data_IF_098407192126
#
_entry.id   IF_098407192126
#
_cell.length_a   1.000
_cell.length_b   1.000
_cell.length_c   1.000
_cell.angle_alpha   90.00
_cell.angle_beta   90.00
_cell.angle_gamma   90.00
#
_symmetry.space_group_name_H-M   'P 1'
#
loop_
_entity.id
_entity.type
_entity.pdbx_description
1 polymer ?
#
# COMPACT_ATOMS: atom_id res chain seq x y z
N UNK A 1 -61.36 55.40 -35.39
CA UNK A 1 -61.59 54.22 -36.31
C UNK A 1 -60.81 53.35 -36.33
N UNK A 2 -61.53 52.29 -36.45
CA UNK A 2 -61.00 50.60 -36.82
C UNK A 2 -61.71 50.30 -37.92
N UNK A 3 -61.38 49.43 -39.08
CA UNK A 3 -60.29 48.16 -38.34
C UNK A 3 -59.30 48.37 -39.52
N UNK A 4 -58.55 46.79 -39.95
CA UNK A 4 -58.74 45.75 -39.73
C UNK A 4 -56.89 45.24 -39.74
N UNK A 5 -57.24 43.91 -40.41
CA UNK A 5 -56.15 42.98 -39.94
C UNK A 5 -54.86 42.50 -41.57
N UNK A 6 -53.88 41.83 -41.63
CA UNK A 6 -53.68 40.20 -41.34
C UNK A 6 -52.74 39.76 -40.89
N UNK A 7 -52.34 38.60 -40.71
CA UNK A 7 -51.04 37.47 -40.93
C UNK A 7 -50.06 37.90 -40.11
N UNK A 8 -49.14 36.58 -39.86
CA UNK A 8 -49.08 35.10 -39.47
C UNK A 8 -48.31 33.96 -39.86
N UNK A 9 -47.32 33.64 -38.49
CA UNK A 9 -46.73 32.99 -38.24
C UNK A 9 -45.13 32.94 -39.09
N UNK A 10 -44.30 32.19 -38.97
CA UNK A 10 -43.65 31.57 -37.89
C UNK A 10 -42.31 31.67 -37.44
N UNK A 11 -41.44 31.50 -36.39
CA UNK A 11 -40.38 31.88 -35.71
C UNK A 11 -39.55 30.64 -36.53
N UNK A 12 -38.21 31.08 -36.59
CA UNK A 12 -37.07 30.01 -37.48
C UNK A 12 -36.37 29.18 -36.44
N UNK A 13 -36.20 27.96 -36.55
CA UNK A 13 -35.63 26.90 -35.99
C UNK A 13 -33.62 27.15 -36.14
N UNK A 14 -33.13 27.69 -34.52
CA UNK A 14 -31.87 27.72 -34.62
C UNK A 14 -31.70 25.74 -34.23
N UNK A 15 -30.59 24.67 -34.92
CA UNK A 15 -29.76 25.32 -35.38
C UNK A 15 -28.26 24.73 -34.75
N UNK A 16 -28.08 23.52 -34.65
CA UNK A 16 -26.93 22.78 -34.44
C UNK A 16 -25.78 23.14 -34.17
N UNK A 17 -24.56 24.37 -33.66
CA UNK A 17 -23.56 23.88 -33.74
C UNK A 17 -22.78 23.84 -32.21
N UNK A 18 -22.20 22.15 -32.76
CA UNK A 18 -21.18 21.52 -31.46
C UNK A 18 -19.99 22.49 -32.11
N UNK A 19 -19.45 23.44 -31.48
CA UNK A 19 -18.21 24.12 -31.28
C UNK A 19 -17.28 24.36 -30.58
N UNK A 20 -17.07 23.06 -29.49
CA UNK A 20 -16.62 23.12 -28.57
C UNK A 20 -14.71 23.35 -28.64
N UNK A 21 -14.41 24.60 -29.10
CA UNK A 21 -13.00 25.04 -29.65
C UNK A 21 -12.03 24.80 -28.59
N UNK A 22 -10.69 23.76 -29.08
CA UNK A 22 -9.86 23.26 -28.45
C UNK A 22 -8.90 23.79 -28.67
N UNK A 23 -8.80 25.06 -27.78
CA UNK A 23 -7.20 26.15 -27.84
C UNK A 23 -6.31 25.88 -27.38
N UNK A 24 -5.92 24.95 -28.52
CA UNK A 24 -4.40 24.37 -28.75
C UNK A 24 -3.39 24.60 -27.53
N UNK A 25 -3.03 23.46 -26.50
CA UNK A 25 -1.59 22.92 -26.41
C UNK A 25 -2.23 21.18 -26.39
N UNK A 26 -1.39 20.33 -27.07
CA UNK A 26 -1.69 19.14 -26.84
C UNK A 26 -0.82 18.50 -25.13
N UNK A 27 -1.61 18.16 -24.89
CA UNK A 27 -1.17 17.87 -23.19
C UNK A 27 0.27 17.27 -23.72
N UNK A 28 1.57 17.54 -23.07
CA UNK A 28 2.81 16.64 -22.88
C UNK A 28 2.43 15.47 -22.67
N UNK A 29 1.59 14.93 -21.47
CA UNK A 29 1.80 13.59 -20.89
C UNK A 29 0.14 13.13 -20.75
N UNK A 30 0.09 12.01 -20.39
CA UNK A 30 -1.06 11.20 -20.09
C UNK A 30 -1.96 11.89 -19.04
N UNK A 31 -1.92 12.68 -18.75
CA UNK A 31 -2.24 13.51 -17.10
C UNK A 31 -4.08 13.63 -17.18
N UNK A 32 -4.72 13.69 -17.06
CA UNK A 32 -6.29 14.36 -17.27
C UNK A 32 -7.07 13.65 -18.62
N UNK A 33 -6.13 12.80 -19.43
CA UNK A 33 -6.78 12.16 -20.22
C UNK A 33 -7.40 10.82 -20.14
N UNK A 34 -8.46 10.62 -21.35
CA UNK A 34 -9.52 9.12 -20.63
C UNK A 34 -8.07 8.10 -21.57
N UNK A 35 -8.94 6.99 -21.47
CA UNK A 35 -8.11 5.86 -22.04
C UNK A 35 -8.16 5.80 -23.47
N UNK A 36 -8.55 6.40 -24.21
CA UNK A 36 -9.08 6.73 -25.40
C UNK A 36 -8.34 7.20 -26.12
N UNK A 37 -8.05 8.64 -25.40
CA UNK A 37 -7.05 10.11 -25.63
C UNK A 37 -5.69 9.60 -25.52
N UNK A 38 -5.27 8.71 -24.37
CA UNK A 38 -4.15 7.78 -24.28
C UNK A 38 -3.70 6.89 -25.26
N UNK A 39 -4.51 6.31 -25.49
CA UNK A 39 -4.01 5.26 -27.11
C UNK A 39 -4.03 6.26 -28.08
N UNK A 40 -5.09 6.98 -28.23
CA UNK A 40 -4.72 7.98 -29.59
C UNK A 40 -3.40 8.53 -29.54
N UNK A 41 -3.28 9.00 -28.28
CA UNK A 41 -1.43 9.51 -28.24
C UNK A 41 -0.35 8.09 -28.73
N UNK A 42 -0.71 7.63 -27.91
CA UNK A 42 0.55 6.44 -28.27
C UNK A 42 0.34 5.87 -29.62
N UNK A 43 -0.42 5.27 -30.55
CA UNK A 43 -0.41 5.04 -32.20
C UNK A 43 0.64 4.80 -32.65
N UNK A 44 1.52 5.96 -32.50
CA UNK A 44 2.49 5.47 -33.36
C UNK A 44 3.41 4.46 -32.84
N UNK A 45 3.34 4.24 -31.57
CA UNK A 45 4.38 3.35 -30.59
C UNK A 45 3.16 1.87 -30.30
N UNK A 46 2.43 1.79 -30.62
CA UNK A 46 1.55 0.85 -30.43
C UNK A 46 1.12 -0.21 -31.84
N UNK A 47 1.68 0.45 -32.89
CA UNK A 47 1.14 -0.35 -33.99
C UNK A 47 1.96 -1.94 -34.14
N UNK A 48 1.41 -3.07 -34.63
CA UNK A 48 1.85 -4.01 -35.00
C UNK A 48 2.09 -4.85 -33.32
N UNK A 49 1.79 -3.97 -32.41
CA UNK A 49 1.58 -5.20 -30.90
C UNK A 49 1.10 -6.77 -31.25
N UNK A 50 2.30 -7.37 -30.07
CA UNK A 50 1.47 -8.81 -29.97
C UNK A 50 0.70 -8.77 -28.98
N UNK A 51 -0.21 -8.63 -29.78
CA UNK A 51 -2.11 -9.50 -28.75
C UNK A 51 -2.20 -10.63 -28.74
N UNK A 52 -1.63 -11.64 -29.41
CA UNK A 52 -1.88 -13.07 -29.16
C UNK A 52 -2.27 -13.86 -27.95
N UNK A 53 -1.62 -12.97 -26.86
CA UNK A 53 -1.58 -13.48 -25.85
C UNK A 53 -1.19 -12.32 -24.45
N UNK A 54 -1.96 -12.42 -23.41
CA UNK A 54 -1.95 -11.47 -22.35
C UNK A 54 -0.09 -11.48 -22.32
N UNK A 55 0.37 -12.48 -22.04
CA UNK A 55 1.91 -12.69 -21.95
C UNK A 55 2.72 -11.77 -23.12
N UNK A 56 2.28 -12.25 -24.74
CA UNK A 56 2.98 -11.33 -25.59
C UNK A 56 2.64 -10.03 -25.22
N UNK A 57 1.31 -10.12 -25.09
CA UNK A 57 1.50 -7.97 -25.02
C UNK A 57 1.87 -7.63 -24.03
N UNK A 58 2.45 -8.04 -23.09
CA UNK A 58 2.97 -7.38 -21.98
C UNK A 58 4.89 -7.62 -22.19
N UNK A 59 5.20 -8.24 -22.87
CA UNK A 59 6.46 -8.66 -23.07
C UNK A 59 6.63 -7.44 -24.05
N UNK A 60 5.69 -7.61 -25.52
CA UNK A 60 5.73 -6.14 -26.64
C UNK A 60 5.74 -5.17 -26.14
N UNK A 61 4.93 -4.61 -25.47
CA UNK A 61 4.53 -3.70 -24.71
C UNK A 61 5.75 -2.71 -23.74
N UNK A 62 6.38 -3.98 -22.73
CA UNK A 62 7.32 -3.38 -21.73
C UNK A 62 8.44 -3.11 -23.21
N UNK A 63 9.08 -4.07 -24.27
CA UNK A 63 9.94 -3.77 -25.13
C UNK A 63 9.50 -2.25 -25.73
N UNK A 64 8.48 -1.92 -26.36
CA UNK A 64 8.55 -0.38 -26.53
C UNK A 64 8.38 0.57 -25.42
N UNK A 65 8.10 0.53 -24.26
CA UNK A 65 8.06 1.43 -23.30
C UNK A 65 9.54 1.98 -22.76
N UNK A 66 10.63 0.56 -23.24
CA UNK A 66 12.21 0.89 -23.01
C UNK A 66 12.80 1.66 -24.01
N UNK A 67 12.15 1.79 -25.31
CA UNK A 67 12.46 2.03 -26.49
C UNK A 67 11.89 3.42 -26.88
N UNK A 68 10.77 4.13 -26.37
CA UNK A 68 10.04 5.04 -26.22
C UNK A 68 9.48 5.47 -25.33
N UNK A 69 9.83 6.67 -24.70
CA UNK A 69 9.81 7.04 -23.51
C UNK A 69 8.40 7.59 -23.08
N UNK A 70 7.87 8.08 -24.58
CA UNK A 70 7.08 8.98 -24.59
C UNK A 70 5.47 7.70 -24.49
N UNK A 71 5.55 6.46 -24.36
CA UNK A 71 4.98 5.28 -23.67
C UNK A 71 4.72 5.50 -22.53
N UNK A 72 5.74 5.44 -22.13
CA UNK A 72 6.03 5.98 -20.33
C UNK A 72 5.12 7.03 -19.86
N UNK A 73 5.56 8.62 -20.28
CA UNK A 73 4.52 9.75 -20.10
C UNK A 73 3.31 9.65 -20.36
N UNK A 74 2.63 8.88 -21.30
CA UNK A 74 1.39 8.36 -21.68
C UNK A 74 0.89 7.68 -20.66
N UNK A 75 1.22 6.80 -20.23
CA UNK A 75 0.25 5.76 -19.51
C UNK A 75 0.83 5.62 -18.12
N UNK A 76 1.50 6.17 -17.75
CA UNK A 76 2.26 6.40 -16.24
C UNK A 76 2.82 7.67 -16.01
N UNK A 77 2.36 7.96 -14.58
CA UNK A 77 3.14 9.01 -13.71
C UNK A 77 5.00 9.01 -13.49
N UNK A 78 5.38 10.51 -13.51
CA UNK A 78 6.77 10.42 -13.70
C UNK A 78 6.96 10.04 -12.55
N UNK A 79 8.55 9.21 -12.38
CA UNK A 79 9.13 9.10 -11.37
C UNK A 79 9.01 7.69 -10.33
N UNK A 80 7.53 7.31 -10.63
CA UNK A 80 7.53 6.40 -10.11
C UNK A 80 6.88 5.12 -10.84
N UNK A 81 6.45 5.13 -12.11
CA UNK A 81 5.70 3.86 -12.76
C UNK A 81 4.24 3.35 -12.09
N UNK A 82 3.56 4.60 -11.31
CA UNK A 82 2.41 4.03 -11.11
C UNK A 82 1.29 4.55 -12.70
N UNK A 83 0.54 3.72 -12.64
CA UNK A 83 -0.92 3.72 -13.86
C UNK A 83 -1.09 5.32 -13.80
N UNK A 84 -1.66 5.98 -14.76
CA UNK A 84 -2.80 6.95 -14.93
C UNK A 84 -3.71 6.88 -14.61
N UNK A 85 -4.50 5.77 -15.55
CA UNK A 85 -5.65 5.18 -14.45
C UNK A 85 -5.22 3.48 -14.20
N UNK A 86 -5.80 2.97 -13.25
CA UNK A 86 -6.06 1.57 -13.21
C UNK A 86 -6.58 0.78 -14.05
N UNK A 87 -7.44 1.19 -14.76
CA UNK A 87 -8.58 0.80 -16.02
C UNK A 87 -8.00 0.94 -17.40
N UNK A 88 -7.09 2.01 -17.44
CA UNK A 88 -6.35 1.72 -19.02
C UNK A 88 -6.34 0.47 -19.13
N UNK A 89 -6.36 0.12 -20.99
CA UNK A 89 -6.55 -0.95 -21.62
C UNK A 89 -5.87 -0.54 -23.18
N UNK A 90 -4.77 -1.61 -23.62
CA UNK A 90 -4.94 -1.64 -24.98
C UNK A 90 -5.60 -2.86 -25.74
N UNK A 91 -6.37 -2.47 -26.39
CA UNK A 91 -7.50 -3.78 -27.06
C UNK A 91 -7.92 -4.37 -25.98
N UNK A 92 -8.04 -5.58 -25.38
CA UNK A 92 -8.75 -6.43 -24.54
C UNK A 92 -7.84 -6.68 -23.12
N UNK A 93 -6.25 -6.21 -23.13
CA UNK A 93 -5.41 -6.10 -22.13
C UNK A 93 -4.72 -5.28 -21.63
N UNK A 94 -5.36 -5.34 -20.12
CA UNK A 94 -5.43 -3.95 -19.07
C UNK A 94 -3.17 -3.16 -19.33
N UNK A 95 -3.30 -2.29 -19.04
CA UNK A 95 -1.72 -1.63 -19.26
C UNK A 95 -0.89 -2.70 -17.84
N UNK A 96 0.29 -2.96 -17.92
CA UNK A 96 0.84 -3.34 -17.01
C UNK A 96 1.20 -2.58 -15.57
N UNK A 97 1.28 -3.28 -14.80
CA UNK A 97 1.56 -2.71 -13.16
C UNK A 97 3.60 -2.57 -13.69
N UNK A 98 4.15 -1.69 -13.53
CA UNK A 98 5.58 -1.59 -14.33
C UNK A 98 6.84 -0.91 -12.48
N UNK A 99 7.91 -1.40 -12.82
CA UNK A 99 9.11 -0.94 -12.02
C UNK A 99 10.17 -0.78 -12.70
N UNK A 100 11.06 0.48 -12.40
CA UNK A 100 12.08 0.60 -13.06
C UNK A 100 13.64 -0.17 -12.22
N UNK A 101 14.04 -1.12 -13.27
CA UNK A 101 15.20 -1.52 -12.54
C UNK A 101 16.62 -0.80 -12.69
N UNK A 102 17.22 -1.05 -11.87
CA UNK A 102 18.73 -0.30 -11.62
C UNK A 102 19.46 0.20 -12.85
N UNK A 103 19.30 -0.65 -14.00
CA UNK A 103 19.72 -0.06 -15.17
C UNK A 103 18.95 0.70 -16.44
N UNK A 104 18.32 1.37 -15.30
CA UNK A 104 17.20 2.69 -16.04
C UNK A 104 16.09 1.99 -16.56
N UNK A 105 16.10 0.15 -17.17
CA UNK A 105 14.93 0.37 -17.51
C UNK A 105 13.75 -0.15 -17.03
N UNK A 106 12.59 -0.42 -17.62
CA UNK A 106 11.02 -0.90 -16.67
C UNK A 106 10.88 -2.11 -16.96
N UNK A 107 10.41 -2.92 -16.21
CA UNK A 107 10.04 -4.05 -16.42
C UNK A 107 8.52 -4.52 -15.76
N UNK A 108 7.72 -5.24 -16.45
CA UNK A 108 6.15 -5.57 -15.76
C UNK A 108 6.25 -6.09 -14.09
N UNK A 109 5.89 -5.50 -12.96
CA UNK A 109 5.87 -6.09 -11.81
C UNK A 109 5.20 -8.21 -11.85
N UNK A 110 4.33 -8.21 -13.26
CA UNK A 110 4.66 -10.03 -13.40
C UNK A 110 5.18 -10.41 -13.49
N UNK A 111 6.54 -10.16 -14.35
CA UNK A 111 7.78 -10.67 -15.05
C UNK A 111 8.49 -10.73 -13.35
N UNK A 112 8.36 -9.44 -12.73
CA UNK A 112 9.52 -9.57 -11.25
C UNK A 112 8.98 -11.36 -10.49
N UNK A 113 9.83 -12.25 -9.83
CA UNK A 113 9.24 -13.50 -8.75
C UNK A 113 8.53 -12.69 -7.93
N UNK A 114 7.60 -13.91 -7.78
CA UNK A 114 6.51 -12.93 -6.58
C UNK A 114 7.31 -13.25 -5.17
N UNK A 115 7.06 -12.66 -4.93
CA UNK A 115 7.96 -12.21 -3.43
C UNK A 115 7.43 -13.53 -2.11
N UNK A 116 8.32 -13.88 -1.78
CA UNK A 116 8.47 -14.98 -0.72
C UNK A 116 7.54 -14.52 0.39
N UNK A 117 6.54 -15.42 0.89
CA UNK A 117 5.43 -15.29 1.87
C UNK A 117 6.21 -15.29 3.08
N UNK A 118 5.71 -14.51 4.08
CA UNK A 118 6.34 -14.43 5.47
C UNK A 118 5.81 -16.01 6.29
N UNK A 119 6.78 -16.51 6.81
CA UNK A 119 6.55 -18.06 7.70
C UNK A 119 6.14 -17.14 9.02
N UNK A 120 5.53 -18.02 9.78
CA UNK A 120 4.98 -17.43 11.12
C UNK A 120 5.12 -18.63 11.91
N UNK A 121 5.98 -18.31 13.37
CA UNK A 121 6.27 -18.99 14.22
C UNK A 121 4.88 -19.76 14.86
N UNK A 122 3.76 -18.62 15.27
CA UNK A 122 2.44 -19.76 15.25
C UNK A 122 2.15 -20.69 14.78
N UNK A 123 0.97 -21.65 15.15
CA UNK A 123 0.89 -22.67 14.49
C UNK A 123 -0.20 -22.63 13.89
N UNK A 124 -1.26 -21.81 14.05
CA UNK A 124 -2.17 -21.14 13.37
C UNK A 124 -1.95 -19.93 12.54
N UNK A 125 -0.74 -19.43 12.58
CA UNK A 125 0.11 -18.46 11.83
C UNK A 125 -0.58 -17.11 12.76
N UNK A 126 -1.99 -17.16 13.64
CA UNK A 126 -2.77 -16.17 14.17
C UNK A 126 -3.44 -16.14 14.86
N UNK A 127 -3.43 -15.97 16.31
CA UNK A 127 -4.05 -15.63 17.40
C UNK A 127 -5.08 -14.54 17.57
N UNK A 128 -6.06 -15.05 17.99
CA UNK A 128 -7.43 -14.14 17.94
C UNK A 128 -7.58 -13.28 19.60
N UNK A 129 -7.31 -11.90 19.59
CA UNK A 129 -8.08 -11.09 20.91
C UNK A 129 -9.13 -10.81 21.12
N UNK A 130 -10.05 -11.30 21.56
CA UNK A 130 -11.20 -10.29 21.36
C UNK A 130 -11.14 -8.94 22.25
N UNK A 131 -12.16 -8.14 21.50
CA UNK A 131 -12.15 -7.08 22.50
C UNK A 131 -12.84 -7.28 23.74
N UNK A 132 -11.79 -6.03 24.14
CA UNK A 132 -11.62 -6.18 25.79
C UNK A 132 -12.81 -5.36 26.57
N UNK A 133 -13.45 -6.20 27.27
CA UNK A 133 -14.52 -5.35 28.38
C UNK A 133 -14.28 -4.07 29.06
N UNK A 134 -14.69 -2.93 28.76
CA UNK A 134 -15.24 -2.10 29.65
C UNK A 134 -13.43 -1.21 29.40
N UNK A 135 -12.88 -1.82 28.58
CA UNK A 135 -11.50 -0.72 28.12
C UNK A 135 -11.95 0.49 27.83
N UNK A 136 -11.01 1.98 28.08
CA UNK A 136 -10.94 2.63 27.77
C UNK A 136 -10.96 3.50 26.48
N UNK A 137 -9.96 2.64 25.36
CA UNK A 137 -9.60 3.19 24.16
C UNK A 137 -10.77 2.19 23.25
N UNK A 138 -11.64 1.84 24.20
CA UNK A 138 -12.64 1.11 22.88
C UNK A 138 -13.73 1.81 22.02
N UNK A 139 -14.04 2.93 22.70
CA UNK A 139 -14.50 4.43 22.18
C UNK A 139 -14.36 4.97 21.03
N UNK A 140 -12.89 4.82 20.85
CA UNK A 140 -12.04 5.74 20.42
C UNK A 140 -11.75 4.57 19.01
N UNK A 141 -11.21 3.45 19.64
CA UNK A 141 -11.23 2.14 18.16
C UNK A 141 -12.53 2.18 17.52
N UNK A 142 -13.71 1.62 18.35
CA UNK A 142 -15.22 2.53 17.50
C UNK A 142 -15.08 3.44 16.45
N UNK A 143 -14.60 4.40 17.03
CA UNK A 143 -15.41 5.82 16.13
C UNK A 143 -14.02 5.36 14.78
N UNK A 144 -12.86 5.15 15.00
CA UNK A 144 -11.84 5.38 13.64
C UNK A 144 -12.39 3.95 13.33
N UNK A 145 -12.80 2.23 13.89
CA UNK A 145 -13.31 1.57 12.79
C UNK A 145 -14.70 1.67 12.12
N UNK A 146 -15.49 2.71 13.02
CA UNK A 146 -16.79 3.49 12.32
C UNK A 146 -16.65 4.06 10.70
N UNK A 147 -15.49 5.03 11.16
CA UNK A 147 -15.26 6.58 10.38
C UNK A 147 -14.24 5.31 8.63
N UNK A 148 -13.97 4.34 9.18
CA UNK A 148 -13.20 3.57 8.32
C UNK A 148 -14.18 2.92 7.01
N UNK A 149 -15.44 2.56 7.90
CA UNK A 149 -16.74 1.65 7.41
C UNK A 149 -17.38 2.50 6.58
N UNK A 150 -17.98 3.59 6.98
CA UNK A 150 -19.06 5.21 6.48
C UNK A 150 -17.25 5.32 5.05
N UNK A 151 -16.39 5.06 5.09
CA UNK A 151 -15.49 5.62 3.96
C UNK A 151 -15.88 4.21 2.77
N UNK A 152 -15.53 3.08 3.27
CA UNK A 152 -15.86 2.28 2.64
C UNK A 152 -17.20 2.07 2.00
N UNK A 153 -17.94 2.29 2.48
CA UNK A 153 -19.83 1.83 2.29
C UNK A 153 -20.24 3.35 1.11
N UNK A 154 -18.97 4.19 1.82
CA UNK A 154 -19.01 5.75 0.83
C UNK A 154 -18.77 5.24 -0.46
N UNK A 155 -17.04 4.66 -1.28
CA UNK A 155 -16.72 4.15 -2.08
C UNK A 155 -17.48 3.01 -2.76
N UNK A 156 -18.33 2.32 -2.53
CA UNK A 156 -19.32 1.25 -2.47
C UNK A 156 -20.21 1.43 -3.33
N UNK A 157 -20.88 2.60 -3.13
CA UNK A 157 -22.18 3.35 -3.62
C UNK A 157 -21.72 4.19 -4.62
N UNK A 158 -20.60 5.20 -4.58
CA UNK A 158 -20.03 5.82 -6.02
C UNK A 158 -19.84 4.64 -6.72
N UNK A 159 -19.18 3.26 -6.34
CA UNK A 159 -19.21 2.01 -7.50
C UNK A 159 -20.33 1.57 -8.57
N UNK A 160 -21.40 1.42 -7.44
CA UNK A 160 -22.28 1.10 -8.00
C UNK A 160 -23.01 2.01 -8.92
N UNK A 161 -23.22 3.81 -8.51
CA UNK A 161 -23.87 4.47 -9.09
C UNK A 161 -22.83 4.52 -10.68
N UNK A 162 -21.44 4.61 -10.17
CA UNK A 162 -20.53 4.73 -11.65
C UNK A 162 -21.24 3.23 -12.44
N UNK A 163 -21.34 2.12 -12.30
CA UNK A 163 -22.00 0.87 -13.06
C UNK A 163 -23.35 1.19 -13.05
N UNK A 164 -24.01 2.21 -12.54
CA UNK A 164 -25.54 2.16 -13.47
C UNK A 164 -25.15 3.41 -14.72
N UNK A 165 -24.97 4.19 -14.18
CA UNK A 165 -23.89 5.35 -15.59
C UNK A 165 -23.07 4.66 -16.60
N UNK A 166 -22.46 3.50 -16.27
CA UNK A 166 -22.05 2.69 -17.52
C UNK A 166 -23.36 2.17 -18.42
N UNK A 167 -24.16 1.10 -17.51
CA UNK A 167 -25.11 0.85 -18.47
C UNK A 167 -26.17 1.57 -19.32
N UNK A 168 -26.58 2.66 -18.33
CA UNK A 168 -27.26 4.14 -19.12
C UNK A 168 -26.51 4.50 -20.52
N UNK A 169 -25.10 4.68 -20.12
CA UNK A 169 -24.97 5.36 -21.50
C UNK A 169 -23.98 4.72 -22.50
N UNK A 170 -23.92 3.19 -22.68
CA UNK A 170 -23.61 2.10 -23.36
C UNK A 170 -22.39 1.87 -22.86
N UNK A 171 -21.99 2.16 -21.79
CA UNK A 171 -20.33 1.28 -21.40
C UNK A 171 -19.21 2.84 -22.13
N UNK A 172 -19.92 3.85 -21.78
CA UNK A 172 -19.18 5.47 -22.64
C UNK A 172 -18.39 5.83 -21.21
N UNK A 173 -17.14 5.09 -20.97
CA UNK A 173 -16.21 5.56 -19.67
C UNK A 173 -16.29 7.40 -19.80
N UNK A 174 -16.21 7.83 -20.91
CA UNK A 174 -15.81 9.61 -20.93
C UNK A 174 -16.76 10.02 -21.00
N UNK A 175 -18.40 9.55 -20.44
CA UNK A 175 -19.27 10.60 -20.05
C UNK A 175 -19.28 11.11 -18.88
N UNK A 176 -19.62 12.49 -18.88
CA UNK A 176 -18.94 13.32 -18.02
C UNK A 176 -19.30 13.14 -16.45
N UNK A 177 -20.34 12.42 -16.42
CA UNK A 177 -20.82 12.02 -14.98
C UNK A 177 -20.17 10.19 -14.59
N UNK A 178 -19.39 10.15 -15.39
CA UNK A 178 -18.63 8.65 -15.02
C UNK A 178 -16.79 8.88 -14.63
N UNK A 179 -16.08 10.27 -15.09
CA UNK A 179 -15.42 10.65 -14.93
C UNK A 179 -15.46 11.49 -13.84
N UNK A 180 -16.40 11.95 -13.51
CA UNK A 180 -16.70 12.82 -12.40
C UNK A 180 -16.81 11.60 -11.16
N UNK A 181 -17.66 10.92 -10.99
CA UNK A 181 -17.66 9.75 -9.89
C UNK A 181 -16.28 8.82 -9.91
N UNK A 182 -15.43 8.69 -10.94
CA UNK A 182 -13.71 8.22 -10.38
C UNK A 182 -13.06 9.08 -9.93
N UNK A 183 -13.49 10.62 -10.12
CA UNK A 183 -12.75 11.67 -9.23
C UNK A 183 -12.75 11.68 -7.72
N UNK A 184 -14.69 11.32 -7.56
CA UNK A 184 -14.79 10.61 -6.46
C UNK A 184 -14.21 10.29 -5.29
N UNK A 185 -14.06 8.55 -6.37
CA UNK A 185 -13.84 7.17 -6.25
C UNK A 185 -12.29 7.61 -5.94
N UNK A 186 -11.54 7.95 -6.22
CA UNK A 186 -10.33 8.36 -6.27
C UNK A 186 -10.18 9.40 -4.99
N UNK A 187 -10.66 10.13 -4.50
CA UNK A 187 -10.54 10.74 -3.08
C UNK A 187 -11.22 9.78 -2.51
N UNK A 188 -11.83 9.11 -2.31
CA UNK A 188 -12.73 8.30 -1.02
C UNK A 188 -11.32 7.59 -0.95
N UNK A 189 -10.96 6.25 -2.04
CA UNK A 189 -9.97 5.58 -2.21
C UNK A 189 -8.75 6.28 -1.39
N UNK A 190 -8.32 7.11 -1.41
CA UNK A 190 -7.49 7.56 -0.35
C UNK A 190 -7.59 8.31 1.04
N UNK A 191 -9.03 8.71 1.39
CA UNK A 191 -9.55 8.61 2.56
C UNK A 191 -9.79 7.21 3.31
N UNK A 192 -9.96 5.96 2.61
CA UNK A 192 -9.84 4.81 3.16
C UNK A 192 -8.68 4.01 3.92
N UNK A 193 -8.05 4.84 2.59
CA UNK A 193 -6.44 4.35 3.03
C UNK A 193 -5.85 4.71 4.34
N UNK A 194 -5.67 6.42 4.64
CA UNK A 194 -5.57 6.89 5.72
C UNK A 194 -6.55 6.13 7.28
N UNK A 195 -7.54 6.28 6.55
CA UNK A 195 -8.53 5.82 8.18
C UNK A 195 -8.59 4.30 8.15
N UNK A 196 -7.66 3.62 7.30
CA UNK A 196 -6.92 2.25 7.43
C UNK A 196 -5.60 2.13 8.09
N UNK A 197 -4.86 2.90 7.96
CA UNK A 197 -3.56 3.43 8.75
C UNK A 197 -4.11 3.98 10.29
N UNK A 198 -4.22 4.60 10.17
CA UNK A 198 -4.59 4.96 11.38
C UNK A 198 -5.78 4.77 12.59
N UNK A 199 -6.22 3.76 12.18
CA UNK A 199 -7.54 2.24 12.84
C UNK A 199 -6.23 1.36 13.07
N UNK A 200 -5.34 0.75 12.21
CA UNK A 200 -4.72 -0.08 11.99
C UNK A 200 -3.24 0.01 13.49
N UNK A 201 -2.57 1.38 12.95
CA UNK A 201 -1.60 1.46 13.88
C UNK A 201 -2.24 2.21 15.42
N UNK A 202 -3.63 2.43 16.23
CA UNK A 202 -4.16 2.82 17.22
C UNK A 202 -4.32 1.49 17.28
N UNK A 203 -5.29 0.95 16.94
CA UNK A 203 -5.47 -0.69 17.46
C UNK A 203 -4.08 -1.25 17.89
N UNK A 204 -2.96 -1.39 17.28
CA UNK A 204 -1.64 -1.97 17.45
C UNK A 204 -1.18 -1.24 18.59
N UNK A 205 -0.92 -0.17 18.66
CA UNK A 205 -0.46 0.87 19.97
C UNK A 205 -1.42 0.47 21.36
N UNK A 206 -2.88 0.03 20.96
CA UNK A 206 -3.35 -0.28 21.70
C UNK A 206 -3.67 -1.98 22.93
N UNK A 207 -2.94 -2.45 21.86
CA UNK A 207 -2.68 -4.19 22.24
C UNK A 207 -1.48 -4.46 22.41
N UNK A 208 -0.45 -4.05 21.39
CA UNK A 208 1.15 -4.57 21.75
C UNK A 208 1.23 -4.86 23.14
N UNK A 209 0.77 -3.41 23.93
CA UNK A 209 1.35 -3.83 25.96
C UNK A 209 0.54 -4.91 26.80
N UNK A 210 -0.25 -5.48 25.79
CA UNK A 210 -0.95 -6.53 26.57
C UNK A 210 -0.13 -7.99 26.03
N UNK A 211 -0.25 -8.05 24.66
CA UNK A 211 0.60 -9.10 24.51
C UNK A 211 2.01 -9.04 24.54
N UNK A 212 3.04 -8.02 24.74
CA UNK A 212 4.06 -8.07 25.26
C UNK A 212 4.34 -7.89 26.58
N UNK A 213 3.54 -8.30 27.63
CA UNK A 213 3.43 -7.92 29.01
C UNK A 213 4.63 -8.75 29.58
N UNK A 214 5.63 -9.73 29.39
CA UNK A 214 6.34 -10.45 29.86
C UNK A 214 5.81 -11.97 30.60
N UNK A 215 4.37 -11.59 30.31
CA UNK A 215 3.78 -12.71 31.08
C UNK A 215 3.06 -13.69 29.97
N UNK A 216 2.79 -13.42 28.78
CA UNK A 216 2.16 -14.10 27.58
C UNK A 216 2.61 -15.15 27.37
N UNK A 217 2.64 -16.39 27.28
CA UNK A 217 2.75 -17.46 26.83
C UNK A 217 2.01 -17.96 25.50
N UNK A 218 2.83 -18.07 24.59
CA UNK A 218 2.30 -18.96 23.39
C UNK A 218 2.98 -20.19 22.89
N UNK A 219 2.36 -20.73 21.44
CA UNK A 219 2.95 -21.79 21.18
C UNK A 219 3.53 -21.70 19.79
N UNK A 220 4.56 -22.02 20.00
CA UNK A 220 5.68 -21.75 18.69
C UNK A 220 6.06 -22.68 17.75
N UNK A 221 6.26 -23.10 16.70
CA UNK A 221 6.68 -24.14 15.79
C UNK A 221 8.48 -23.89 16.05
N UNK A 222 9.48 -24.78 16.51
CA UNK A 222 10.67 -25.19 16.22
C UNK A 222 10.98 -26.34 15.95
N UNK A 223 12.06 -26.51 15.29
CA UNK A 223 12.70 -27.51 14.67
C UNK A 223 13.27 -28.25 15.70
N UNK A 224 13.44 -29.36 15.95
CA UNK A 224 14.43 -30.83 16.83
C UNK A 224 15.45 -30.70 16.05
N UNK A 225 16.17 -31.12 17.04
CA UNK A 225 17.71 -31.79 16.33
C UNK A 225 17.72 -32.45 14.72
N UNK A 226 16.33 -33.26 15.06
CA UNK A 226 16.91 -33.77 13.41
C UNK A 226 15.74 -33.57 12.48
N UNK A 227 15.65 -32.15 12.58
CA UNK A 227 15.25 -31.14 11.72
C UNK A 227 13.32 -31.17 11.70
N UNK A 228 12.56 -32.00 12.78
CA UNK A 228 11.41 -32.10 12.63
C UNK A 228 10.51 -30.73 13.11
N UNK A 229 9.30 -29.94 12.70
CA UNK A 229 8.51 -29.14 13.43
C UNK A 229 7.98 -29.98 14.56
N UNK A 230 8.19 -29.30 16.38
CA UNK A 230 7.76 -29.55 17.33
C UNK A 230 6.86 -27.79 17.96
N UNK A 231 5.86 -28.20 18.14
CA UNK A 231 5.46 -27.31 18.98
C UNK A 231 6.26 -26.95 20.73
N UNK A 232 6.83 -25.64 20.70
CA UNK A 232 7.29 -24.98 22.27
C UNK A 232 6.29 -24.03 22.36
N UNK A 233 6.41 -23.83 24.20
CA UNK A 233 6.11 -22.64 24.72
C UNK A 233 7.33 -21.81 24.62
N UNK A 234 6.23 -20.72 23.81
CA UNK A 234 7.52 -19.33 24.17
C UNK A 234 6.86 -18.01 25.01
N UNK A 235 7.24 -17.61 26.14
CA UNK A 235 7.08 -16.28 26.58
C UNK A 235 7.73 -15.00 26.20
N UNK A 236 6.37 -14.45 25.57
CA UNK A 236 7.09 -13.09 24.67
C UNK A 236 7.48 -12.22 25.87
N UNK A 237 8.22 -11.39 25.64
CA UNK A 237 8.84 -10.25 26.34
C UNK A 237 8.06 -9.28 26.69
N UNK A 238 8.16 -8.46 28.01
CA UNK A 238 7.59 -7.19 28.03
C UNK A 238 8.28 -6.08 27.88
N UNK A 239 7.19 -5.28 27.11
CA UNK A 239 7.55 -4.02 26.32
C UNK A 239 7.56 -2.98 26.70
N UNK A 240 9.05 -1.94 27.03
CA UNK A 240 9.45 -0.75 27.94
C UNK A 240 8.61 0.54 27.09
N UNK A 241 7.83 0.74 27.70
CA UNK A 241 7.44 2.36 27.35
C UNK A 241 6.22 2.23 26.14
N UNK A 242 6.56 3.30 25.48
CA UNK A 242 5.56 3.40 24.15
C UNK A 242 6.25 3.83 22.94
N UNK A 243 6.45 3.54 21.47
CA UNK A 243 6.78 2.93 21.04
C UNK A 243 7.99 4.28 20.58
N UNK A 244 9.20 3.72 20.08
CA UNK A 244 10.29 4.42 19.70
C UNK A 244 10.20 5.16 18.09
N UNK A 245 9.28 4.96 17.80
CA UNK A 245 9.44 6.01 16.07
C UNK A 245 8.52 7.14 16.44
N UNK A 246 7.83 7.26 17.62
CA UNK A 246 7.52 8.47 18.39
C UNK A 246 8.47 9.41 18.40
N UNK A 247 9.64 9.27 18.50
CA UNK A 247 11.06 10.30 18.69
C UNK A 247 11.70 10.31 17.75
N UNK A 248 11.54 9.35 16.79
CA UNK A 248 12.30 9.90 15.55
C UNK A 248 11.59 10.65 14.28
N UNK A 249 12.68 11.61 14.42
CA UNK A 249 12.27 12.56 12.99
C UNK A 249 12.76 12.89 11.88
N UNK A 250 12.95 11.27 11.34
CA UNK A 250 13.82 11.50 10.20
C UNK A 250 13.10 10.41 9.30
N UNK A 251 11.40 9.84 9.90
CA UNK A 251 10.76 8.95 9.09
C UNK A 251 10.41 9.51 8.31
N UNK A 252 9.86 8.47 6.75
CA UNK A 252 9.74 8.81 5.50
C UNK A 252 8.40 9.27 5.42
N UNK A 253 8.11 10.52 4.29
CA UNK A 253 6.65 11.29 3.98
C UNK A 253 5.71 9.76 3.29
N UNK A 254 5.92 9.08 3.46
CA UNK A 254 5.43 7.47 3.29
C UNK A 254 5.91 6.27 3.02
N UNK A 255 5.30 5.36 2.56
CA UNK A 255 5.60 4.15 2.45
C UNK A 255 6.34 2.77 3.02
N UNK A 256 6.08 1.59 2.07
CA UNK A 256 6.48 0.28 2.77
C UNK A 256 8.27 0.54 3.08
N UNK A 257 8.55 1.37 3.72
CA UNK A 257 10.17 1.59 3.59
C UNK A 257 10.48 2.26 5.49
N UNK A 258 9.29 1.97 6.08
CA UNK A 258 9.80 2.02 7.70
C UNK A 258 8.53 1.03 7.99
N UNK A 259 9.17 0.88 9.51
CA UNK A 259 7.89 -0.35 10.40
C UNK A 259 6.81 0.85 11.39
N UNK A 260 6.01 -0.01 11.22
CA UNK A 260 4.53 1.11 11.76
C UNK A 260 4.95 1.52 13.63
N UNK A 261 5.23 0.39 14.05
CA UNK A 261 5.57 0.19 15.54
C UNK A 261 7.03 -0.24 15.89
N UNK A 262 8.17 0.66 16.47
CA UNK A 262 8.77 -0.65 17.48
C UNK A 262 9.17 -0.30 18.65
N UNK A 263 8.99 -1.32 19.53
CA UNK A 263 9.39 -1.07 21.32
C UNK A 263 10.36 -1.58 21.47
N UNK A 264 11.63 -1.02 22.61
CA UNK A 264 12.26 -1.71 23.35
C UNK A 264 11.68 -2.51 24.21
N UNK A 265 12.53 -3.45 24.84
CA UNK A 265 11.47 -4.91 25.78
C UNK A 265 12.73 -4.64 27.42
N UNK A 266 11.94 -5.36 27.93
CA UNK A 266 12.74 -5.25 29.47
C UNK A 266 13.78 -5.74 29.65
N UNK A 267 14.38 -7.08 28.86
CA UNK A 267 15.41 -8.08 28.41
C UNK A 267 16.45 -7.32 27.63
N UNK A 268 16.37 -5.70 26.89
CA UNK A 268 17.10 -5.34 25.98
C UNK A 268 16.91 -6.20 24.43
N UNK A 269 16.43 -6.77 24.03
CA UNK A 269 15.76 -6.91 23.03
C UNK A 269 14.60 -5.87 22.31
N UNK A 270 14.14 -6.40 21.26
CA UNK A 270 12.71 -5.66 20.63
C UNK A 270 11.74 -5.77 20.08
N UNK A 271 10.50 -5.25 19.78
CA UNK A 271 9.36 -5.49 19.50
C UNK A 271 9.21 -4.66 18.23
N UNK A 272 8.88 -5.49 16.69
CA UNK A 272 8.43 -4.72 15.55
C UNK A 272 7.12 -5.14 15.20
N UNK A 273 6.10 -4.19 14.78
CA UNK A 273 4.94 -4.62 14.69
C UNK A 273 4.87 -3.77 13.37
N UNK A 274 4.15 -4.57 12.34
CA UNK A 274 2.86 -4.24 11.21
C UNK A 274 1.63 -3.99 11.62
N UNK A 275 1.26 -3.10 11.72
CA UNK A 275 -0.16 -2.73 12.36
C UNK A 275 -1.01 -2.92 10.43
N UNK A 276 -2.29 -3.48 10.79
CA UNK A 276 -2.84 -3.22 9.73
C UNK A 276 -4.47 -3.16 10.18
N UNK A 277 -5.51 -2.50 9.59
CA UNK A 277 -6.99 -2.42 9.66
C UNK A 277 -7.64 -3.46 9.24
N UNK A 278 -7.46 -4.34 8.86
CA UNK A 278 -8.05 -5.50 8.43
C UNK A 278 -7.35 -6.96 8.57
N UNK A 279 -7.96 -7.91 9.28
CA UNK A 279 -7.30 -9.07 8.83
C UNK A 279 -7.20 -9.88 7.49
N UNK A 280 -7.83 -9.44 6.75
CA UNK A 280 -7.51 -9.12 5.11
C UNK A 280 -6.46 -8.63 4.87
N UNK A 281 -6.18 -7.63 5.40
CA UNK A 281 -5.05 -6.89 4.87
C UNK A 281 -3.80 -7.45 3.84
N UNK A 282 -3.85 -6.91 3.08
CA UNK A 282 -2.12 -7.96 2.56
C UNK A 282 -0.95 -7.70 3.43
N UNK A 283 -0.04 -8.05 3.25
CA UNK A 283 1.27 -7.71 3.08
C UNK A 283 1.77 -6.85 2.75
N UNK A 284 2.40 -5.80 2.93
CA UNK A 284 2.97 -4.94 2.31
C UNK A 284 4.48 -5.74 1.89
N UNK A 285 4.70 -4.96 0.12
CA UNK A 285 6.08 -5.44 -0.51
C UNK A 285 6.76 -4.30 -0.89
N UNK A 286 8.35 -5.11 -0.84
CA UNK A 286 9.08 -3.72 -1.69
C UNK A 286 10.09 -4.67 -1.96
N UNK A 287 10.61 -3.61 -3.31
CA UNK A 287 11.79 -4.12 -3.86
C UNK A 287 13.44 -3.64 -2.96
N UNK A 288 14.33 -5.04 -3.08
CA UNK A 288 15.51 -4.84 -2.57
C UNK A 288 16.60 -5.43 -3.89
N UNK A 289 17.36 -5.28 -3.37
CA UNK A 289 19.07 -4.91 -4.53
C UNK A 289 19.29 -4.39 -5.70
N UNK A 290 19.92 -5.22 -6.78
CA UNK A 290 20.45 -3.57 -8.05
C UNK A 290 20.84 -4.71 -8.98
N UNK A 291 20.02 -4.74 -9.87
CA UNK A 291 20.21 -4.86 -11.27
C UNK A 291 20.32 -6.58 -10.76
N UNK A 292 21.26 -7.90 -11.61
CA UNK A 292 20.72 -9.23 -11.76
C UNK A 292 20.38 -9.50 -10.18
N UNK A 293 20.76 -8.84 -9.61
CA UNK A 293 20.38 -9.16 -7.70
C UNK A 293 19.10 -8.96 -7.25
N UNK A 294 18.45 -7.99 -7.87
CA UNK A 294 16.94 -7.11 -8.14
C UNK A 294 15.74 -8.50 -7.20
N UNK A 295 15.36 -7.99 -6.71
CA UNK A 295 14.42 -9.28 -5.68
C UNK A 295 12.98 -8.27 -5.37
N UNK A 296 11.89 -9.08 -4.96
CA UNK A 296 10.43 -8.19 -4.01
C UNK A 296 11.09 -9.15 -2.84
N UNK A 297 10.61 -8.67 -1.66
CA UNK A 297 10.04 -9.28 -0.20
C UNK A 297 9.07 -8.41 0.01
N UNK A 298 8.34 -9.25 1.27
CA UNK A 298 7.49 -9.32 1.52
C UNK A 298 7.55 -8.83 2.80
N UNK A 299 6.74 -8.05 4.30
CA UNK A 299 6.66 -7.64 5.34
C UNK A 299 6.20 -9.03 6.16
N UNK A 300 7.18 -9.10 7.49
CA UNK A 300 7.38 -10.47 8.31
C UNK A 300 8.47 -11.16 7.63
N UNK A 301 9.49 -10.82 6.36
CA UNK A 301 10.75 -11.36 6.01
C UNK A 301 11.95 -10.68 6.90
N UNK A 302 12.65 -11.71 7.00
CA UNK A 302 14.40 -11.84 7.29
C UNK A 302 14.58 -10.06 6.52
N UNK A 303 14.85 -10.48 5.39
CA UNK A 303 15.22 -9.59 3.88
C UNK A 303 14.45 -8.62 3.89
N UNK A 304 13.15 -8.24 4.51
CA UNK A 304 12.12 -7.25 4.45
C UNK A 304 12.84 -6.56 5.83
N UNK A 305 12.82 -6.73 6.98
CA UNK A 305 13.29 -6.23 7.70
C UNK A 305 15.15 -5.67 8.17
N UNK A 306 15.91 -6.50 7.34
CA UNK A 306 17.15 -6.31 6.89
C UNK A 306 17.37 -5.10 5.86
N UNK A 307 16.41 -4.84 4.72
CA UNK A 307 16.16 -4.00 4.25
C UNK A 307 15.90 -2.88 4.86
N UNK A 308 14.80 -2.62 5.53
CA UNK A 308 14.46 -1.64 5.95
C UNK A 308 15.57 -0.78 7.33
N UNK A 309 15.81 -1.78 8.08
CA UNK A 309 16.87 -1.31 9.07
C UNK A 309 17.71 -0.60 7.89
N UNK A 310 18.56 -1.08 6.80
CA UNK A 310 19.52 -0.57 6.19
C UNK A 310 19.26 0.71 5.80
N UNK A 311 17.26 1.45 5.30
CA UNK A 311 17.47 2.41 4.87
C UNK A 311 16.82 3.01 6.13
N UNK A 312 17.23 2.33 7.49
CA UNK A 312 16.84 3.68 8.22
C UNK A 312 18.11 4.00 8.99
N UNK A 313 19.52 3.04 8.57
CA UNK A 313 21.04 3.33 8.51
C UNK A 313 20.74 4.36 7.69
N UNK A 314 20.49 4.31 6.27
CA UNK A 314 20.67 5.33 4.97
C UNK A 314 20.08 6.69 5.61
N UNK A 315 18.69 6.63 6.27
CA UNK A 315 18.36 8.24 6.58
C UNK A 315 19.31 8.82 7.80
N UNK A 316 19.28 8.02 8.67
CA UNK A 316 19.48 8.36 10.30
C UNK A 316 21.33 9.25 9.60
N UNK A 317 22.10 8.78 9.00
CA UNK A 317 22.96 9.27 8.53
C UNK A 317 23.16 10.55 7.89
N UNK A 318 21.99 10.75 6.90
CA UNK A 318 21.64 11.83 6.26
C UNK A 318 21.16 12.49 7.31
N UNK A 319 20.86 12.93 8.27
CA UNK A 319 20.16 13.49 9.36
C UNK A 319 21.25 14.18 9.74
N UNK A 320 21.27 15.33 9.32
CA UNK A 320 22.42 16.98 9.39
C UNK A 320 22.35 17.16 10.75
N UNK A 321 20.25 17.18 11.68
CA UNK A 321 19.95 17.68 12.61
C UNK A 321 21.21 16.82 14.17
N UNK A 322 21.88 15.98 13.80
CA UNK A 322 22.65 15.80 14.82
C UNK A 322 23.29 16.30 15.07
N UNK A 323 24.45 17.53 14.39
CA UNK A 323 25.06 18.29 15.01
C UNK A 323 24.53 19.65 15.85
N UNK A 324 23.15 19.77 16.04
CA UNK A 324 22.59 21.03 16.59
C UNK A 324 21.84 20.25 17.83
N UNK A 325 21.56 19.28 17.78
CA UNK A 325 21.48 19.02 19.25
C UNK A 325 22.69 18.64 20.41
N UNK A 326 22.18 19.47 21.13
CA UNK A 326 23.08 18.78 22.73
C UNK A 326 23.33 17.46 22.90
N UNK A 327 24.30 17.16 23.04
CA UNK A 327 24.89 15.76 23.76
C UNK A 327 23.97 15.77 25.35
N UNK A 328 23.05 14.58 25.11
CA UNK A 328 21.88 14.01 26.30
C UNK A 328 20.63 14.86 26.17
N UNK A 329 20.24 14.88 25.37
CA UNK A 329 18.90 15.22 25.20
C UNK A 329 17.58 14.06 25.39
N UNK A 330 18.23 12.93 24.97
CA UNK A 330 18.08 12.07 24.82
C UNK A 330 16.92 11.64 23.06
N UNK A 331 17.58 12.49 22.38
CA UNK A 331 17.22 12.21 20.70
C UNK A 331 17.56 10.94 20.21
N UNK A 332 16.96 10.12 19.81
CA UNK A 332 17.40 8.65 19.10
C UNK A 332 16.50 9.19 17.34
N UNK A 333 18.00 9.04 16.47
CA UNK A 333 17.65 9.06 15.25
C UNK A 333 17.71 7.45 14.42
N UNK A 334 17.00 7.43 13.71
CA UNK A 334 16.76 5.94 12.68
C UNK A 334 18.37 5.29 12.69
N UNK A 335 19.57 5.88 12.96
CA UNK A 335 21.06 5.47 12.52
C UNK A 335 21.52 4.80 14.09
N UNK A 336 20.94 4.99 15.23
CA UNK A 336 21.14 4.69 16.53
C UNK A 336 19.85 3.12 16.74
N UNK A 337 18.80 3.74 16.47
CA UNK A 337 17.71 2.62 16.52
C UNK A 337 18.22 1.26 15.74
N UNK A 338 18.64 1.69 14.51
CA UNK A 338 18.37 0.48 13.07
C UNK A 338 19.90 -0.11 13.85
N UNK A 339 20.74 0.75 14.33
CA UNK A 339 22.13 -0.59 15.26
C UNK A 339 21.52 -0.78 16.10
N UNK A 340 20.94 -0.55 17.13
CA UNK A 340 20.72 -1.25 18.64
C UNK A 340 20.16 -2.72 18.07
N UNK A 341 19.03 -2.51 16.95
CA UNK A 341 18.16 -3.63 16.44
C UNK A 341 19.03 -4.48 15.78
N UNK A 342 19.94 -4.10 15.27
CA UNK A 342 20.77 -4.73 14.34
C UNK A 342 22.39 -6.06 15.57
N UNK A 343 22.20 -5.21 16.53
CA UNK A 343 23.31 -5.60 17.81
C UNK A 343 22.39 -6.52 18.25
N UNK A 344 21.13 -6.43 18.84
CA UNK A 344 20.41 -7.13 18.97
C UNK A 344 20.36 -8.60 18.83
N UNK A 345 19.79 -8.41 17.30
CA UNK A 345 19.58 -9.57 16.01
C UNK A 345 20.94 -10.26 16.24
N UNK A 346 22.40 -9.40 16.11
CA UNK A 346 23.53 -10.36 16.26
C UNK A 346 23.67 -10.84 17.55
N UNK A 347 23.33 -10.88 18.71
CA UNK A 347 23.97 -11.04 20.08
C UNK A 347 22.71 -12.42 20.11
N UNK A 348 21.50 -12.52 20.02
CA UNK A 348 20.67 -13.55 20.20
C UNK A 348 19.52 -13.01 19.08
N UNK A 349 19.20 -14.36 17.92
CA UNK A 349 17.82 -13.43 17.25
C UNK A 349 16.87 -13.74 17.41
N UNK A 350 16.74 -14.57 18.99
CA UNK A 350 15.49 -13.68 19.67
C UNK A 350 15.40 -13.23 20.74
N UNK A 351 16.16 -11.82 20.27
CA UNK A 351 16.06 -10.35 20.88
C UNK A 351 15.32 -9.71 19.67
N UNK A 352 14.83 -9.97 18.78
CA UNK A 352 13.93 -8.87 18.08
C UNK A 352 12.67 -10.39 17.73
N UNK A 353 11.51 -9.57 18.22
CA UNK A 353 9.98 -10.43 17.61
C UNK A 353 9.85 -9.23 16.65
N UNK A 354 9.19 -10.21 15.22
CA UNK A 354 8.40 -9.07 13.84
C UNK A 354 7.57 -9.70 14.52
N UNK A 355 6.06 -8.65 14.39
CA UNK A 355 4.69 -9.34 14.69
C UNK A 355 3.79 -8.53 13.83
N UNK A 356 2.74 -8.78 13.21
CA UNK A 356 1.81 -8.44 13.16
C UNK A 356 0.70 -8.39 13.78
N UNK A 357 -0.19 -6.88 13.75
CA UNK A 357 -1.44 -6.45 14.80
C UNK A 357 -2.30 -6.40 13.83
N UNK A 358 -3.46 -6.90 13.11
CA UNK A 358 -4.70 -6.75 12.36
C UNK A 358 -5.87 -6.55 13.13
N UNK A 359 -6.71 -5.25 12.93
CA UNK A 359 -7.67 -4.97 13.37
C UNK A 359 -8.71 -5.93 13.01
N UNK A 360 -8.93 -6.17 14.24
CA UNK A 360 -10.61 -7.16 13.82
C UNK A 360 -12.13 -6.17 14.16
N UNK A 361 -13.17 -5.94 12.59
CA UNK A 361 -14.07 -5.47 12.97
C UNK A 361 -15.21 -6.25 12.74
N UNK A 362 -16.51 -5.69 13.70
CA UNK A 362 -17.55 -6.12 13.69
C UNK A 362 -18.27 -5.89 12.30
N UNK A 363 -19.79 -6.84 11.80
CA UNK A 363 -20.24 -6.56 10.66
C UNK A 363 -20.92 -5.29 11.40
N UNK A 364 -20.89 -4.64 12.11
CA UNK A 364 -21.55 -3.40 12.75
C UNK A 364 -20.33 -2.68 11.83
N UNK A 365 -19.39 -2.36 11.82
CA UNK A 365 -18.61 -1.47 11.86
C UNK A 365 -17.81 -1.25 12.91
N UNK A 366 -18.23 -1.99 14.21
CA UNK A 366 -17.42 -1.42 15.23
C UNK A 366 -15.62 -2.29 15.57
N UNK A 367 -14.93 -1.83 16.63
CA UNK A 367 -13.82 -2.88 16.67
C UNK A 367 -14.23 -3.78 17.52
N UNK A 368 -14.12 -5.41 17.26
CA UNK A 368 -13.90 -6.15 17.49
C UNK A 368 -13.37 -7.15 17.83
N UNK A 369 -11.90 -6.57 19.08
CA UNK A 369 -10.33 -7.33 19.03
C UNK A 369 -9.20 -7.16 17.84
N UNK A 370 -8.51 -8.03 17.90
CA UNK A 370 -6.97 -8.22 17.31
C UNK A 370 -6.74 -9.77 16.80
N UNK A 371 -6.17 -9.61 15.78
CA UNK A 371 -5.23 -10.77 15.17
C UNK A 371 -4.38 -10.61 15.57
N UNK A 372 -3.38 -10.81 16.13
CA UNK A 372 -2.09 -11.64 16.11
C UNK A 372 -1.35 -12.01 15.76
N UNK A 373 -0.20 -11.92 14.81
CA UNK A 373 0.95 -12.74 14.24
C UNK A 373 2.04 -12.36 14.65
N UNK A 374 3.42 -13.61 14.84
CA UNK A 374 4.40 -13.62 15.34
C UNK A 374 5.12 -13.66 13.83
N UNK A 375 5.81 -13.56 13.29
CA UNK A 375 6.62 -13.97 11.80
C UNK A 375 8.21 -14.66 12.49
N UNK A 376 8.29 -15.80 11.47
CA UNK A 376 9.66 -16.28 11.64
C UNK A 376 10.67 -16.13 10.64
N UNK A 377 11.75 -15.43 11.48
CA UNK A 377 12.83 -14.75 10.53
C UNK A 377 13.78 -15.63 10.64
N UNK A 378 13.98 -17.19 10.87
CA UNK A 378 14.79 -17.95 10.95
C UNK A 378 15.18 -17.83 9.60
N UNK A 379 16.63 -17.76 9.11
CA UNK A 379 16.83 -18.06 7.80
C UNK A 379 16.52 -19.66 7.12
N UNK A 380 16.04 -19.49 6.26
CA UNK A 380 15.08 -20.42 5.68
C UNK A 380 16.46 -21.47 5.12
N UNK A 381 16.28 -22.31 5.34
CA UNK A 381 16.48 -23.67 4.65
C UNK A 381 16.54 -24.16 3.58
N UNK A 382 17.72 -24.31 2.33
CA UNK A 382 16.98 -23.88 0.97
C UNK A 382 16.29 -25.09 0.46
N UNK A 383 15.18 -25.04 0.16
CA UNK A 383 14.03 -25.96 -0.26
C UNK A 383 14.71 -26.72 -1.52
N UNK A 384 15.32 -27.47 -0.97
CA UNK A 384 16.26 -28.82 -2.49
C UNK A 384 14.69 -29.03 -3.38
#
# INVERSE_FOLDING_TARGET
>A
MSPGPVDGAPAPADGSNTDSGWTGERPKNGYGLSNEQRVRLADPYLRDLDMCSGRNFVQDFMDRVNNHPELLDTFYKEGNGSKWSADDVIGEYGIPKIEQLSDGTWRAKSDLPTPPKPDYLLPDKQELFPRRDGNADNAKLDLMAGVRRDEIDSSTRIREAMQTKKDENGWDDDHPEIVKLDEERNQVLGRISRAGEYYGEEVARSYVPEIFDGSRKVQVRSLDADGNVTLQEMTLPEIKGGDLLDKVETAPNSGNYQFDLVHATTDGGFVVTEAKADVQTELGNRKVGVGDSERRVSQGTEDYLRATLTDMIRRGNADTRASDIPLGSGYVNELDLAQEMLAALAEDPSKLHYAEIKGVSTATGAHGGVSFGLYDLSPKLPRN
#
